data_IF_011051762980
#
_entry.id   IF_011051762980
#
_cell.length_a   1.000
_cell.length_b   1.000
_cell.length_c   1.000
_cell.angle_alpha   90.00
_cell.angle_beta   90.00
_cell.angle_gamma   90.00
#
_symmetry.space_group_name_H-M   'P 1'
#
loop_
_entity.id
_entity.type
_entity.pdbx_description
1 polymer ?
#
# COMPACT_ATOMS: atom_id res chain seq x y z
N UNK A 1 -14.57 65.24 -1.14
CA UNK A 1 -13.95 64.32 -0.37
C UNK A 1 -15.28 62.71 -0.88
N UNK A 2 -14.74 62.27 -0.99
CA UNK A 2 -15.38 61.14 -1.90
C UNK A 2 -15.18 59.99 -0.57
N UNK A 3 -15.95 59.42 -0.07
CA UNK A 3 -16.01 58.19 0.88
C UNK A 3 -15.62 56.96 -0.06
N UNK A 4 -14.61 56.61 0.17
CA UNK A 4 -14.29 54.79 -0.97
C UNK A 4 -14.91 54.26 0.77
N UNK A 5 -15.90 54.13 0.38
CA UNK A 5 -16.99 52.49 1.18
C UNK A 5 -15.40 51.10 0.97
N UNK A 6 -14.59 50.91 1.95
CA UNK A 6 -14.19 49.49 2.73
C UNK A 6 -14.65 48.82 2.61
N UNK A 7 -15.15 48.28 1.40
CA UNK A 7 -15.73 46.47 1.21
C UNK A 7 -15.22 45.92 1.92
N UNK A 8 -14.98 45.72 3.42
CA UNK A 8 -14.10 44.53 3.83
C UNK A 8 -14.80 43.19 3.52
N UNK A 9 -13.87 42.27 2.86
CA UNK A 9 -14.21 41.59 1.68
C UNK A 9 -14.43 40.09 3.04
N UNK A 10 -15.20 40.28 4.10
CA UNK A 10 -16.19 39.17 4.61
C UNK A 10 -15.70 37.63 3.74
N UNK A 11 -14.37 37.03 3.49
CA UNK A 11 -14.23 35.98 3.48
C UNK A 11 -14.91 34.73 4.31
N UNK A 12 -16.14 34.67 4.45
CA UNK A 12 -16.98 33.89 4.77
C UNK A 12 -16.22 32.34 4.56
N UNK A 13 -15.01 31.74 5.40
CA UNK A 13 -14.98 30.46 5.64
C UNK A 13 -15.31 29.97 5.63
N UNK A 14 -16.35 28.74 5.21
CA UNK A 14 -17.49 28.56 5.59
C UNK A 14 -17.37 27.67 6.58
N UNK A 15 -18.11 27.51 7.70
CA UNK A 15 -17.94 27.25 8.89
C UNK A 15 -18.32 25.85 8.46
N UNK A 16 -17.66 24.30 8.62
CA UNK A 16 -17.46 23.30 8.21
C UNK A 16 -18.37 22.48 9.43
N UNK A 17 -18.52 23.08 10.28
CA UNK A 17 -19.93 22.45 11.12
C UNK A 17 -21.13 23.12 11.09
N UNK A 18 -21.31 24.37 10.16
CA UNK A 18 -23.10 24.80 9.62
C UNK A 18 -22.74 23.73 8.32
N UNK A 19 -22.16 22.99 7.72
CA UNK A 19 -22.07 22.56 6.58
C UNK A 19 -22.80 21.37 6.82
N UNK A 20 -21.78 20.54 7.88
CA UNK A 20 -22.15 19.00 8.34
C UNK A 20 -23.79 18.87 8.79
N UNK A 21 -23.69 19.95 10.23
CA UNK A 21 -25.18 19.96 10.53
C UNK A 21 -26.47 20.43 10.05
N UNK A 22 -26.29 21.28 8.70
CA UNK A 22 -27.60 21.75 8.33
C UNK A 22 -28.07 20.33 7.17
N UNK A 23 -28.84 19.80 7.31
CA UNK A 23 -29.51 18.83 6.32
C UNK A 23 -29.94 19.70 4.71
N UNK A 24 -29.95 21.15 4.71
CA UNK A 24 -30.04 21.40 3.00
C UNK A 24 -28.94 21.91 2.18
N UNK A 25 -27.71 22.14 3.52
CA UNK A 25 -26.11 22.19 2.88
C UNK A 25 -25.69 21.15 2.67
N UNK A 26 -25.75 19.93 3.17
CA UNK A 26 -25.42 18.62 3.26
C UNK A 26 -25.86 17.96 1.89
N UNK A 27 -27.72 18.28 1.62
CA UNK A 27 -27.94 17.84 -0.35
C UNK A 27 -27.10 18.39 -0.93
N UNK A 28 -26.95 20.07 -0.97
CA UNK A 28 -26.21 20.57 -1.82
C UNK A 28 -24.75 20.05 -1.86
N UNK A 29 -24.18 19.71 -1.34
CA UNK A 29 -22.67 19.11 -1.81
C UNK A 29 -22.68 17.88 -2.19
N UNK A 30 -23.59 16.87 -1.43
CA UNK A 30 -23.79 15.49 -2.47
C UNK A 30 -24.29 15.56 -3.51
N UNK A 31 -25.57 16.78 -3.94
CA UNK A 31 -25.76 17.27 -5.66
C UNK A 31 -24.41 17.50 -6.05
N UNK A 32 -23.88 18.25 -5.36
CA UNK A 32 -22.13 19.12 -6.04
C UNK A 32 -21.56 18.15 -6.44
N UNK A 33 -21.15 16.73 -5.31
CA UNK A 33 -20.45 15.78 -5.73
C UNK A 33 -20.87 14.85 -7.16
N UNK A 34 -22.11 14.49 -7.01
CA UNK A 34 -22.66 13.65 -8.01
C UNK A 34 -22.74 14.57 -9.56
N UNK A 35 -22.56 16.00 -9.34
CA UNK A 35 -22.26 16.60 -10.70
C UNK A 35 -20.39 16.16 -11.07
N UNK A 36 -19.86 16.81 -10.20
CA UNK A 36 -18.93 16.57 -10.10
C UNK A 36 -18.10 15.12 -10.57
N UNK A 37 -18.67 13.91 -9.82
CA UNK A 37 -18.57 12.48 -10.39
C UNK A 37 -18.52 12.34 -12.28
N UNK A 38 -19.53 13.25 -12.55
CA UNK A 38 -19.89 12.89 -13.97
C UNK A 38 -19.30 13.86 -15.21
N UNK A 39 -17.88 14.79 -14.28
CA UNK A 39 -17.14 15.44 -15.18
C UNK A 39 -16.45 13.96 -15.96
N UNK A 40 -15.55 14.41 -17.14
CA UNK A 40 -14.95 13.30 -17.84
C UNK A 40 -13.70 14.03 -18.24
N UNK A 41 -13.52 15.28 -18.14
CA UNK A 41 -12.10 16.04 -18.80
C UNK A 41 -11.64 16.68 -17.84
N UNK A 42 -12.39 16.89 -16.73
CA UNK A 42 -11.83 17.91 -15.30
C UNK A 42 -11.59 17.22 -14.10
N UNK A 43 -12.30 15.69 -13.64
CA UNK A 43 -12.09 15.12 -12.87
C UNK A 43 -11.13 13.37 -13.51
N UNK A 44 -10.28 13.75 -12.01
CA UNK A 44 -9.29 12.43 -12.60
C UNK A 44 -10.36 11.08 -12.95
N UNK A 45 -9.79 9.99 -12.92
CA UNK A 45 -10.29 8.60 -14.02
C UNK A 45 -11.19 8.02 -12.33
N UNK A 46 -10.35 8.25 -11.43
CA UNK A 46 -10.53 7.25 -9.96
C UNK A 46 -11.24 7.54 -9.74
N UNK A 47 -11.99 9.07 -10.18
CA UNK A 47 -13.49 9.06 -9.26
C UNK A 47 -14.47 9.85 -10.23
N UNK A 48 -13.80 9.60 -11.41
CA UNK A 48 -15.19 9.54 -12.54
C UNK A 48 -16.37 8.65 -12.30
N UNK A 49 -17.54 9.08 -12.18
CA UNK A 49 -18.60 7.84 -11.69
C UNK A 49 -18.83 7.31 -10.24
N UNK A 50 -18.14 8.10 -9.34
CA UNK A 50 -18.02 8.01 -8.11
C UNK A 50 -18.37 8.96 -7.18
N UNK A 51 -19.73 9.06 -7.34
CA UNK A 51 -19.86 10.20 -6.16
C UNK A 51 -19.64 10.37 -4.66
N UNK A 52 -19.68 9.44 -4.06
CA UNK A 52 -19.17 9.23 -2.49
C UNK A 52 -17.52 9.71 -2.60
N UNK A 53 -16.90 8.98 -3.56
CA UNK A 53 -15.30 9.41 -3.66
C UNK A 53 -15.50 11.24 -3.88
N UNK A 54 -15.81 11.27 -4.56
CA UNK A 54 -15.95 13.24 -4.90
C UNK A 54 -17.04 13.80 -3.87
N UNK A 55 -17.83 13.79 -2.91
CA UNK A 55 -18.07 13.82 -2.03
C UNK A 55 -17.53 14.02 -0.93
N UNK A 56 -16.39 12.91 -0.31
CA UNK A 56 -14.89 13.00 0.43
C UNK A 56 -14.29 14.18 0.23
N UNK A 57 -13.78 14.03 -1.26
CA UNK A 57 -13.07 15.10 -1.80
C UNK A 57 -13.73 17.01 -1.59
N UNK A 58 -14.61 17.19 -1.82
CA UNK A 58 -15.68 18.33 -1.74
C UNK A 58 -15.60 17.91 -0.07
N UNK A 59 -15.44 17.52 0.58
CA UNK A 59 -15.88 17.75 1.97
C UNK A 59 -14.56 18.17 3.05
N UNK A 60 -13.49 17.49 2.37
CA UNK A 60 -11.88 17.87 2.60
C UNK A 60 -11.47 19.57 1.99
N UNK A 61 -11.77 19.32 0.58
CA UNK A 61 -11.11 20.40 0.18
C UNK A 61 -12.09 22.12 0.70
N UNK A 62 -13.64 21.32 1.30
CA UNK A 62 -14.53 22.71 2.31
C UNK A 62 -13.37 23.26 3.52
N UNK A 63 -12.91 22.01 4.15
CA UNK A 63 -12.41 21.95 5.05
C UNK A 63 -10.66 22.89 5.11
N UNK A 64 -10.32 22.90 3.49
CA UNK A 64 -9.04 23.43 3.40
C UNK A 64 -9.44 25.02 2.75
N UNK A 65 -10.87 24.93 2.78
CA UNK A 65 -11.27 26.40 1.82
C UNK A 65 -10.46 26.56 0.70
N UNK A 66 -10.67 24.71 -0.27
CA UNK A 66 -9.94 25.28 -1.64
C UNK A 66 -10.96 24.69 -3.10
N UNK A 67 -11.02 24.68 -4.16
CA UNK A 67 -11.73 24.21 -4.85
C UNK A 67 -11.46 22.86 -4.84
N UNK A 68 -12.89 21.71 -5.21
CA UNK A 68 -12.94 20.72 -5.20
C UNK A 68 -12.37 20.20 -6.59
N UNK A 69 -12.39 20.53 -7.43
CA UNK A 69 -12.04 19.96 -8.68
C UNK A 69 -10.49 20.14 -8.85
N UNK A 70 -9.96 21.25 -8.14
CA UNK A 70 -7.94 21.00 -8.18
C UNK A 70 -7.70 20.32 -7.23
N UNK A 71 -8.21 20.10 -6.13
CA UNK A 71 -7.82 19.24 -5.11
C UNK A 71 -8.11 17.72 -5.78
N UNK A 72 -9.42 17.68 -6.53
CA UNK A 72 -9.32 16.31 -6.77
C UNK A 72 -8.22 15.90 -8.16
N UNK A 73 -7.95 16.59 -9.20
CA UNK A 73 -7.20 17.01 -10.01
C UNK A 73 -5.71 16.31 -9.18
N UNK A 74 -5.13 16.37 -7.63
CA UNK A 74 -4.29 16.35 -7.26
C UNK A 74 -4.60 14.93 -6.08
N UNK A 75 -5.20 14.20 -6.31
CA UNK A 75 -5.54 12.95 -5.69
C UNK A 75 -4.49 12.01 -6.33
N UNK A 76 -4.61 10.75 -6.40
CA UNK A 76 -4.18 9.25 -6.70
C UNK A 76 -4.61 7.94 -5.99
N UNK A 77 -5.11 6.66 -6.55
CA UNK A 77 -5.34 5.89 -5.58
C UNK A 77 -4.86 4.73 -5.86
N UNK A 78 -3.45 4.28 -4.61
CA UNK A 78 -2.95 3.61 -3.93
C UNK A 78 -3.28 2.25 -3.37
N UNK A 79 -3.28 1.02 -3.77
CA UNK A 79 -4.08 0.02 -3.07
C UNK A 79 -5.56 0.20 -2.52
N UNK A 80 -6.41 0.55 -3.10
CA UNK A 80 -7.39 1.02 -2.99
C UNK A 80 -7.97 2.29 -1.93
N UNK A 81 -6.82 3.35 -1.53
CA UNK A 81 -6.33 4.51 -0.51
C UNK A 81 -6.50 5.48 -1.56
N UNK A 82 -7.33 6.76 -1.23
CA UNK A 82 -7.33 7.91 -2.00
C UNK A 82 -5.79 8.73 -1.25
N UNK A 83 -4.92 8.53 -1.87
CA UNK A 83 -4.02 9.60 -1.60
C UNK A 83 -3.94 11.34 -1.86
N UNK A 84 -3.03 11.90 -1.50
CA UNK A 84 -2.50 13.73 -1.88
C UNK A 84 -1.51 13.84 -2.59
N UNK A 85 -1.51 14.58 -3.26
CA UNK A 85 -0.18 14.70 -3.98
C UNK A 85 0.86 15.88 -2.64
N UNK A 86 1.94 15.90 -2.69
CA UNK A 86 2.89 16.49 -1.94
C UNK A 86 2.51 18.33 -2.13
N UNK A 87 2.51 18.30 -3.60
CA UNK A 87 1.77 19.89 -3.67
C UNK A 87 0.78 20.03 -3.47
N UNK A 88 0.04 19.73 -3.59
CA UNK A 88 -1.30 19.91 -2.58
C UNK A 88 -1.26 20.02 -1.18
N UNK A 89 -0.24 19.31 -0.46
CA UNK A 89 0.22 19.24 0.80
C UNK A 89 0.55 20.60 1.27
N UNK A 90 1.35 20.97 0.17
CA UNK A 90 2.36 22.19 0.45
C UNK A 90 1.25 23.74 0.12
N UNK A 91 0.43 23.35 -0.58
CA UNK A 91 -0.41 24.66 -1.01
C UNK A 91 -1.48 24.53 0.23
N UNK A 92 -1.78 23.57 0.64
CA UNK A 92 -2.96 23.52 2.04
C UNK A 92 -1.74 24.40 3.12
N UNK A 93 -0.88 23.79 3.58
CA UNK A 93 0.12 24.59 4.80
C UNK A 93 0.05 26.04 4.58
N UNK A 94 0.84 26.26 3.11
CA UNK A 94 1.01 27.97 2.54
C UNK A 94 -0.36 28.41 3.08
N UNK A 95 -1.34 28.08 2.43
CA UNK A 95 -2.91 28.72 2.79
C UNK A 95 -3.40 28.77 4.20
N UNK A 96 -3.28 27.63 5.11
CA UNK A 96 -3.72 27.73 5.95
C UNK A 96 -3.02 28.88 7.46
N UNK A 97 -3.74 29.08 8.22
CA UNK A 97 -2.91 29.65 9.45
C UNK A 97 -1.71 29.03 10.09
N UNK A 98 -1.60 27.84 9.92
CA UNK A 98 -0.08 27.52 10.61
C UNK A 98 1.15 27.88 10.49
N UNK A 99 1.19 28.29 9.20
CA UNK A 99 3.02 29.08 9.19
C UNK A 99 2.44 30.61 8.02
N UNK A 100 3.26 31.30 7.90
CA UNK A 100 3.74 33.24 7.61
C UNK A 100 4.62 32.74 6.13
N UNK A 101 3.87 32.79 5.32
CA UNK A 101 5.00 33.30 3.98
C UNK A 101 4.77 31.80 2.94
N UNK A 102 5.90 31.69 2.64
CA UNK A 102 6.50 30.21 1.96
C UNK A 102 7.33 29.32 2.62
N UNK A 103 7.65 28.16 2.20
CA UNK A 103 8.55 26.96 3.12
C UNK A 103 10.02 28.07 1.93
N UNK A 104 10.93 27.86 2.80
CA UNK A 104 12.02 27.62 3.03
C UNK A 104 13.16 26.54 2.52
N UNK A 105 14.03 26.68 1.63
CA UNK A 105 14.80 25.57 1.04
C UNK A 105 16.13 25.88 1.06
N UNK A 106 17.51 24.70 2.24
CA UNK A 106 17.98 24.64 1.86
C UNK A 106 18.65 23.49 0.96
N UNK A 107 20.04 23.63 0.25
CA UNK A 107 20.14 22.49 -0.40
C UNK A 107 21.47 22.28 0.54
N UNK A 108 22.01 21.35 0.21
CA UNK A 108 23.57 20.83 0.79
C UNK A 108 23.90 19.48 -0.04
N UNK A 109 25.42 19.38 -0.10
CA UNK A 109 26.21 18.75 -1.05
C UNK A 109 26.23 19.25 -2.49
N UNK A 110 27.14 18.52 -3.01
CA UNK A 110 27.51 18.90 -4.44
C UNK A 110 26.45 18.39 -5.37
N UNK A 111 25.07 19.25 -5.59
CA UNK A 111 24.30 18.84 -6.16
C UNK A 111 24.71 19.03 -8.44
N UNK A 112 25.60 19.25 -8.32
CA UNK A 112 26.28 19.67 -9.62
C UNK A 112 26.61 17.76 -10.69
N UNK A 113 26.81 16.85 -9.55
CA UNK A 113 27.50 15.81 -9.88
C UNK A 113 26.11 14.86 -10.47
N UNK A 114 25.17 15.15 -10.01
CA UNK A 114 23.79 14.86 -10.70
C UNK A 114 23.07 15.45 -11.82
N UNK A 115 23.33 16.68 -12.30
CA UNK A 115 22.67 17.23 -13.36
C UNK A 115 23.08 16.79 -14.83
N UNK A 116 21.93 16.42 -15.55
CA UNK A 116 22.18 15.73 -17.23
C UNK A 116 22.23 14.47 -17.06
N UNK A 117 22.41 13.67 -15.49
CA UNK A 117 22.52 11.98 -15.40
C UNK A 117 21.02 11.96 -14.85
N UNK A 118 21.22 10.57 -16.02
CA UNK A 118 19.68 10.34 -15.69
C UNK A 118 19.65 9.04 -15.00
N UNK A 119 20.86 8.50 -14.97
CA UNK A 119 21.19 7.21 -14.70
C UNK A 119 22.38 6.77 -13.97
N UNK A 120 22.31 5.98 -12.62
CA UNK A 120 23.72 5.90 -11.58
C UNK A 120 24.31 6.94 -11.64
N UNK A 121 23.21 7.72 -10.42
CA UNK A 121 23.96 9.25 -9.85
C UNK A 121 25.00 8.85 -8.77
N UNK A 122 25.53 9.69 -8.46
CA UNK A 122 26.29 9.58 -6.95
C UNK A 122 25.54 10.77 -6.56
N UNK A 123 24.41 10.09 -5.59
CA UNK A 123 23.46 10.48 -4.42
C UNK A 123 24.01 10.94 -2.84
N UNK A 124 25.74 10.68 -2.73
CA UNK A 124 25.98 10.49 -1.66
C UNK A 124 25.94 12.13 -1.21
N UNK A 125 25.83 12.26 0.21
CA UNK A 125 25.81 13.49 0.49
C UNK A 125 24.99 14.67 0.02
N UNK A 126 23.72 14.32 -0.91
CA UNK A 126 23.28 15.39 -1.16
C UNK A 126 21.92 14.74 -0.24
N UNK A 127 21.60 16.50 0.13
CA UNK A 127 20.31 16.61 1.08
C UNK A 127 19.50 18.09 0.83
N UNK A 128 18.69 17.98 1.47
CA UNK A 128 17.53 18.85 1.45
C UNK A 128 17.00 19.33 2.97
N UNK A 129 16.98 20.59 3.35
CA UNK A 129 16.80 20.95 4.38
C UNK A 129 15.25 21.95 3.97
N UNK A 130 13.99 21.85 4.99
CA UNK A 130 12.96 22.44 4.67
C UNK A 130 12.57 22.90 6.20
N UNK A 131 11.95 24.14 5.54
CA UNK A 131 11.47 25.32 6.63
C UNK A 131 10.96 26.12 6.57
N UNK A 132 9.76 26.51 7.60
CA UNK A 132 8.75 27.75 7.37
C UNK A 132 8.59 28.16 9.22
N UNK A 133 8.31 29.38 8.84
CA UNK A 133 7.90 30.29 10.13
C UNK A 133 6.49 30.08 10.67
N UNK A 134 6.40 29.49 11.82
CA UNK A 134 5.12 28.94 12.46
C UNK A 134 4.32 30.20 12.55
N UNK A 135 3.15 30.01 12.97
CA UNK A 135 2.63 31.03 13.28
C UNK A 135 2.53 31.20 14.79
N UNK A 136 2.90 32.53 14.83
CA UNK A 136 3.68 33.36 16.43
C UNK A 136 5.28 32.96 16.67
N UNK A 137 5.49 32.58 15.49
CA UNK A 137 7.43 32.73 15.49
C UNK A 137 7.85 33.50 14.75
N UNK A 138 9.20 34.45 15.10
CA UNK A 138 9.84 35.01 14.03
C UNK A 138 10.83 34.59 13.38
N UNK A 139 11.38 33.24 13.75
CA UNK A 139 12.03 32.81 12.94
C UNK A 139 11.83 31.13 12.44
N UNK A 140 12.96 30.98 11.22
CA UNK A 140 12.03 29.86 11.06
C UNK A 140 12.56 28.41 11.34
N UNK A 141 11.07 27.62 11.53
CA UNK A 141 11.01 26.64 12.17
C UNK A 141 12.17 25.50 10.95
N UNK A 142 13.24 24.83 11.13
CA UNK A 142 14.06 23.65 10.38
C UNK A 142 13.76 22.17 10.30
N UNK A 143 12.92 21.90 9.12
CA UNK A 143 13.23 19.87 9.60
C UNK A 143 14.50 19.73 9.86
N UNK A 144 14.74 18.57 10.00
CA UNK A 144 15.78 18.07 9.61
C UNK A 144 16.00 17.47 8.44
N UNK A 145 17.05 17.41 7.90
CA UNK A 145 18.12 17.05 6.74
C UNK A 145 17.42 15.75 6.06
N UNK A 146 16.64 15.56 4.82
CA UNK A 146 16.68 14.52 4.62
C UNK A 146 17.57 13.67 3.12
N UNK A 147 18.31 13.32 3.02
CA UNK A 147 19.26 12.92 2.30
C UNK A 147 18.59 11.87 1.39
N UNK A 148 19.06 12.46 0.36
CA UNK A 148 18.48 11.84 -0.91
C UNK A 148 18.88 10.19 -0.87
N UNK A 149 19.78 9.71 -0.73
CA UNK A 149 20.75 8.72 -0.51
C UNK A 149 19.54 7.75 -0.23
N UNK A 150 19.02 8.43 1.35
CA UNK A 150 18.29 7.33 2.21
C UNK A 150 17.19 7.33 1.68
N UNK A 151 16.69 8.01 0.67
CA UNK A 151 15.37 7.87 -0.31
C UNK A 151 14.83 6.36 -0.83
N UNK A 152 14.35 5.47 -0.11
CA UNK A 152 14.31 3.83 -0.60
C UNK A 152 12.71 4.21 -1.54
N UNK A 153 12.01 4.70 -1.09
CA UNK A 153 10.87 4.69 -2.17
C UNK A 153 10.59 5.45 -2.84
N UNK A 154 10.92 5.27 -4.52
CA UNK A 154 11.56 6.24 -5.55
C UNK A 154 10.18 5.88 -6.53
N UNK A 155 8.57 6.23 -6.54
CA UNK A 155 7.84 5.63 -7.77
C UNK A 155 7.30 6.88 -8.18
N UNK A 156 7.62 7.89 -7.88
CA UNK A 156 7.68 8.61 -8.98
C UNK A 156 8.57 8.97 -10.24
N UNK A 157 8.21 9.29 -11.21
CA UNK A 157 9.57 9.76 -12.57
C UNK A 157 10.28 10.86 -12.04
N UNK A 158 9.34 11.99 -11.53
CA UNK A 158 10.21 12.64 -11.18
C UNK A 158 11.83 12.87 -10.10
N UNK A 159 11.34 11.50 -9.59
CA UNK A 159 13.06 11.08 -9.26
C UNK A 159 14.15 11.03 -10.01
N UNK A 160 13.83 10.81 -11.50
CA UNK A 160 14.44 10.46 -12.17
C UNK A 160 14.79 11.76 -12.85
N UNK A 161 13.45 12.63 -13.06
CA UNK A 161 13.60 14.09 -14.29
C UNK A 161 14.17 15.07 -13.83
N UNK A 162 13.53 15.16 -12.25
CA UNK A 162 13.68 16.55 -11.39
C UNK A 162 13.75 15.88 -9.84
N UNK A 163 14.89 15.41 -9.61
CA UNK A 163 15.38 14.57 -8.30
C UNK A 163 15.46 15.83 -6.97
N UNK A 164 15.51 17.32 -7.43
CA UNK A 164 16.26 17.96 -6.42
C UNK A 164 14.10 18.46 -6.11
N UNK A 165 13.31 19.09 -6.78
CA UNK A 165 12.09 19.16 -6.93
C UNK A 165 11.45 18.10 -5.91
N UNK A 166 11.80 17.03 -6.15
CA UNK A 166 11.10 15.20 -5.83
C UNK A 166 11.25 15.02 -4.15
N UNK A 167 12.45 15.23 -4.13
CA UNK A 167 13.18 15.39 -2.58
C UNK A 167 12.37 16.64 -2.11
N UNK A 168 12.04 17.97 -2.26
CA UNK A 168 11.92 18.93 -1.65
C UNK A 168 10.26 18.75 -1.33
N UNK A 169 9.81 18.02 -2.30
CA UNK A 169 8.63 17.62 -1.70
C UNK A 169 7.84 16.62 -0.50
N UNK A 170 9.46 15.95 -0.34
CA UNK A 170 8.89 14.78 0.16
C UNK A 170 9.44 15.34 1.83
N UNK A 171 10.37 16.36 1.98
CA UNK A 171 11.04 17.38 2.95
C UNK A 171 9.82 17.96 3.45
N UNK A 172 9.41 18.66 2.60
CA UNK A 172 7.60 19.66 3.16
C UNK A 172 6.61 18.39 3.74
N UNK A 173 6.38 17.36 3.24
CA UNK A 173 5.62 16.06 4.32
C UNK A 173 6.21 15.73 5.07
N UNK A 174 7.49 15.51 5.74
CA UNK A 174 7.71 14.83 6.21
C UNK A 174 7.80 16.26 7.68
N UNK A 175 8.49 17.63 7.29
CA UNK A 175 7.77 18.97 8.10
C UNK A 175 6.53 18.85 8.37
N UNK A 176 5.81 18.97 7.69
CA UNK A 176 4.37 19.05 7.86
C UNK A 176 3.39 18.40 8.89
N UNK A 177 3.86 17.11 8.49
CA UNK A 177 3.80 15.65 9.83
C UNK A 177 4.44 16.06 11.40
N UNK A 178 5.33 16.72 11.01
CA UNK A 178 5.56 17.05 12.88
C UNK A 178 5.23 18.19 13.26
N UNK A 179 5.12 19.55 12.27
CA UNK A 179 5.02 20.69 12.86
C UNK A 179 3.49 21.48 12.78
N UNK A 180 3.24 20.49 11.44
CA UNK A 180 1.49 20.88 11.41
C UNK A 180 0.31 19.96 10.83
N UNK A 181 0.46 18.83 12.12
CA UNK A 181 -0.45 17.66 11.41
C UNK A 181 -1.88 17.94 11.67
N UNK A 182 -2.31 19.30 12.30
CA UNK A 182 -3.95 19.11 12.66
C UNK A 182 -3.87 20.01 11.31
N UNK A 183 -3.40 20.31 10.17
CA UNK A 183 -3.66 20.76 8.76
C UNK A 183 -3.95 19.97 8.00
N UNK A 184 -3.06 18.59 7.93
CA UNK A 184 -3.31 17.33 7.20
C UNK A 184 -3.91 16.45 7.79
N UNK A 185 -4.38 16.43 8.99
CA UNK A 185 -5.52 15.25 9.70
C UNK A 185 -5.61 14.15 8.93
N UNK A 186 -4.79 13.05 8.95
CA UNK A 186 -4.83 11.75 8.60
C UNK A 186 -4.66 11.28 6.51
N UNK A 187 -4.36 12.90 6.21
CA UNK A 187 -4.58 12.37 4.71
C UNK A 187 -2.97 12.05 4.51
N UNK A 188 -2.87 11.39 3.35
CA UNK A 188 -1.60 10.33 2.88
C UNK A 188 -1.09 10.67 1.90
N UNK A 189 -0.09 11.02 1.30
CA UNK A 189 0.80 10.96 0.58
C UNK A 189 0.83 9.26 -0.15
N UNK A 190 1.06 9.14 -1.79
CA UNK A 190 1.07 7.93 -2.08
C UNK A 190 2.33 7.35 -1.68
N UNK A 191 3.39 8.09 -1.64
CA UNK A 191 4.68 6.72 -0.70
C UNK A 191 4.22 6.52 0.83
N UNK A 192 3.65 6.90 1.18
CA UNK A 192 2.69 6.90 2.79
C UNK A 192 2.00 5.37 2.23
N UNK A 193 1.20 5.29 1.28
CA UNK A 193 0.01 4.54 1.74
C UNK A 193 0.55 3.04 0.66
N UNK A 194 1.87 2.76 0.88
CA UNK A 194 2.42 1.56 0.58
C UNK A 194 3.04 0.78 1.52
N UNK A 195 2.38 -0.54 1.48
CA UNK A 195 3.24 -1.78 2.22
C UNK A 195 5.08 -1.50 2.55
N UNK A 196 4.93 -1.18 3.31
CA UNK A 196 6.52 -1.88 4.23
C UNK A 196 6.38 -2.91 3.97
N UNK A 197 7.38 -3.79 3.45
CA UNK A 197 7.59 -5.37 3.79
C UNK A 197 8.22 -5.05 5.41
N UNK A 198 7.06 -5.22 6.15
CA UNK A 198 7.79 -5.71 7.83
C UNK A 198 9.07 -6.51 7.80
N UNK A 199 10.18 -5.97 7.94
CA UNK A 199 11.08 -6.66 8.30
C UNK A 199 11.18 -7.42 9.45
N UNK A 200 10.77 -8.78 9.95
CA UNK A 200 10.83 -9.41 10.60
C UNK A 200 12.27 -9.40 11.89
N UNK A 201 12.19 -8.23 12.41
CA UNK A 201 13.01 -7.98 13.89
C UNK A 201 13.63 -8.55 14.69
N UNK A 202 12.40 -9.87 15.29
CA UNK A 202 12.48 -10.76 15.84
C UNK A 202 13.75 -11.83 16.04
N UNK A 203 14.55 -11.30 17.19
CA UNK A 203 15.88 -12.05 17.22
C UNK A 203 15.42 -13.75 17.06
N UNK A 204 16.03 -14.57 15.97
CA UNK A 204 15.42 -16.10 16.12
C UNK A 204 15.96 -16.55 17.84
N UNK A 205 14.57 -16.90 18.50
CA UNK A 205 14.78 -17.41 19.87
C UNK A 205 15.21 -18.93 19.95
N UNK A 206 16.82 -19.26 20.67
CA UNK A 206 16.81 -20.61 20.41
C UNK A 206 15.97 -20.99 21.28
N UNK A 207 15.13 -22.73 20.96
CA UNK A 207 14.45 -23.24 21.31
C UNK A 207 15.22 -23.87 22.75
N UNK A 208 14.17 -23.42 23.73
CA UNK A 208 14.87 -23.59 25.56
C UNK A 208 13.75 -25.12 24.78
N UNK A 209 14.11 -26.32 25.50
CA UNK A 209 13.21 -27.61 25.35
C UNK A 209 12.26 -27.21 26.32
N UNK A 210 11.03 -28.31 26.24
CA UNK A 210 9.47 -28.45 27.02
C UNK A 210 9.74 -28.99 28.36
N UNK A 211 10.80 -29.01 28.95
CA UNK A 211 10.91 -29.65 30.10
C UNK A 211 11.20 -28.85 31.20
N UNK A 212 11.04 -27.60 31.32
CA UNK A 212 11.60 -26.56 32.56
C UNK A 212 9.78 -25.77 32.99
N UNK A 213 8.92 -26.21 31.98
CA UNK A 213 7.82 -25.64 32.31
C UNK A 213 6.70 -25.81 33.27
N UNK A 214 7.13 -27.42 33.62
CA UNK A 214 6.12 -28.29 34.36
C UNK A 214 6.51 -27.65 36.05
N UNK A 215 5.74 -26.37 36.81
CA UNK A 215 5.74 -26.59 37.95
C UNK A 215 4.99 -24.72 38.32
N UNK A 216 4.09 -24.37 38.33
CA UNK A 216 2.55 -23.45 38.98
C UNK A 216 2.01 -22.71 38.05
N UNK A 217 0.83 -23.05 38.22
CA UNK A 217 -0.53 -21.93 38.88
C UNK A 217 -1.28 -21.54 37.66
N UNK A 218 -2.28 -22.65 37.64
CA UNK A 218 -3.96 -22.50 37.64
C UNK A 218 -4.49 -20.97 37.05
N UNK A 219 -5.85 -20.81 36.21
CA UNK A 219 -6.62 -20.22 35.37
C UNK A 219 -7.04 -18.93 36.68
N UNK A 220 -7.30 -17.47 36.03
CA UNK A 220 -8.07 -16.84 36.03
C UNK A 220 -8.65 -16.20 34.73
N UNK A 221 -10.21 -16.47 35.08
CA UNK A 221 -10.95 -16.03 33.52
C UNK A 221 -10.82 -13.98 33.46
N UNK A 222 -10.62 -14.63 31.80
CA UNK A 222 -10.73 -13.13 31.06
C UNK A 222 -12.56 -13.58 30.47
N UNK A 223 -13.50 -12.65 30.99
CA UNK A 223 -14.70 -12.32 30.71
C UNK A 223 -14.44 -11.86 28.91
N UNK A 224 -15.44 -12.43 28.55
CA UNK A 224 -15.80 -11.65 26.95
C UNK A 224 -16.26 -10.92 27.13
N UNK A 225 -15.86 -9.83 26.26
CA UNK A 225 -16.49 -8.61 25.61
C UNK A 225 -17.50 -8.77 24.24
N UNK A 226 -18.70 -8.76 24.25
CA UNK A 226 -19.15 -9.01 22.41
C UNK A 226 -19.55 -7.86 21.84
N UNK A 227 -19.35 -7.39 20.79
CA UNK A 227 -19.52 -6.91 19.95
C UNK A 227 -21.26 -5.73 20.03
N UNK A 228 -21.15 -4.26 19.90
CA UNK A 228 -22.15 -4.06 19.57
C UNK A 228 -22.19 -4.03 17.86
N UNK A 229 -23.38 -4.87 17.28
CA UNK A 229 -24.12 -5.24 15.79
C UNK A 229 -24.65 -4.19 15.41
N UNK A 230 -24.46 -3.10 14.23
CA UNK A 230 -25.28 -3.29 13.38
C UNK A 230 -25.05 -3.92 12.30
N UNK A 231 -26.58 -4.28 11.99
CA UNK A 231 -26.73 -5.88 11.11
C UNK A 231 -26.00 -5.79 9.69
N UNK A 232 -25.22 -6.46 9.32
CA UNK A 232 -25.16 -6.87 7.81
C UNK A 232 -25.32 -8.21 7.91
N UNK A 233 -26.37 -8.24 7.00
CA UNK A 233 -26.94 -9.67 6.71
C UNK A 233 -25.47 -10.54 6.50
N UNK A 234 -25.51 -11.63 6.77
CA UNK A 234 -24.14 -13.10 6.74
C UNK A 234 -24.65 -13.47 5.59
N UNK A 235 -23.40 -13.50 4.91
CA UNK A 235 -22.91 -14.39 3.69
C UNK A 235 -21.46 -14.36 3.09
N UNK A 236 -20.44 -13.94 3.89
CA UNK A 236 -19.28 -14.15 3.06
C UNK A 236 -18.34 -14.68 4.40
N UNK A 237 -17.86 -16.33 4.67
CA UNK A 237 -17.29 -16.33 5.87
C UNK A 237 -15.56 -16.88 4.80
N UNK A 238 -14.58 -15.75 5.22
CA UNK A 238 -12.99 -15.38 4.71
C UNK A 238 -13.00 -16.71 5.27
N UNK A 239 -12.76 -17.37 6.43
CA UNK A 239 -11.77 -18.52 6.89
C UNK A 239 -12.63 -19.51 6.41
N UNK A 240 -13.45 -19.88 5.97
CA UNK A 240 -13.89 -21.48 5.27
C UNK A 240 -12.99 -20.93 3.89
N UNK A 241 -12.76 -20.18 3.19
CA UNK A 241 -12.38 -20.05 1.97
C UNK A 241 -10.53 -19.81 2.23
N UNK A 242 -10.18 -19.40 3.59
CA UNK A 242 -8.60 -19.67 3.70
C UNK A 242 -8.33 -21.25 3.88
N UNK A 243 -9.11 -21.61 4.81
CA UNK A 243 -9.07 -23.39 4.93
C UNK A 243 -9.07 -23.90 3.95
N UNK A 244 -10.04 -23.91 2.74
CA UNK A 244 -10.60 -24.62 1.83
C UNK A 244 -9.38 -24.62 0.77
N UNK A 245 -8.49 -23.14 0.81
CA UNK A 245 -7.50 -23.09 -0.14
C UNK A 245 -6.34 -23.66 0.62
N UNK A 246 -6.03 -24.10 1.66
CA UNK A 246 -5.16 -24.76 2.53
C UNK A 246 -5.24 -26.66 2.21
N UNK A 247 -6.54 -26.87 2.50
CA UNK A 247 -6.62 -28.00 2.26
C UNK A 247 -6.66 -28.54 0.91
N UNK A 248 -6.57 -27.71 -0.22
CA UNK A 248 -6.84 -27.75 -1.57
C UNK A 248 -5.96 -29.06 -1.86
N UNK A 249 -6.60 -30.26 -2.54
CA UNK A 249 -5.45 -31.52 -2.81
C UNK A 249 -5.34 -31.95 -4.90
N UNK A 250 -6.42 -31.14 -5.64
CA UNK A 250 -6.47 -31.18 -6.55
C UNK A 250 -6.29 -30.06 -7.05
N UNK A 251 -6.53 -29.87 -8.61
CA UNK A 251 -6.15 -28.39 -9.60
C UNK A 251 -7.86 -28.01 -9.85
N UNK A 252 -8.59 -28.97 -9.94
CA UNK A 252 -9.73 -29.02 -10.33
C UNK A 252 -10.65 -28.03 -9.05
N UNK A 253 -10.27 -28.78 -7.56
CA UNK A 253 -10.79 -27.81 -6.87
C UNK A 253 -10.34 -26.28 -6.46
N UNK A 254 -8.88 -26.52 -6.96
CA UNK A 254 -8.69 -24.82 -6.86
C UNK A 254 -9.15 -23.71 -7.83
N UNK A 255 -9.10 -24.46 -8.86
CA UNK A 255 -10.00 -23.74 -10.18
C UNK A 255 -11.23 -23.36 -9.68
N UNK A 256 -11.90 -24.55 -9.05
CA UNK A 256 -13.61 -24.23 -8.89
C UNK A 256 -13.85 -23.39 -7.57
N UNK A 257 -12.88 -23.21 -6.37
CA UNK A 257 -12.36 -22.07 -5.32
C UNK A 257 -12.18 -21.36 -6.01
N UNK A 258 -11.30 -21.02 -7.09
CA UNK A 258 -11.11 -19.32 -7.83
C UNK A 258 -11.96 -18.94 -8.56
N UNK A 259 -13.24 -19.79 -8.98
CA UNK A 259 -14.38 -19.25 -9.82
C UNK A 259 -15.19 -18.95 -8.91
N UNK A 260 -15.26 -19.61 -7.97
CA UNK A 260 -16.05 -18.78 -6.35
C UNK A 260 -15.76 -17.39 -6.08
N UNK A 261 -14.63 -17.50 -5.79
CA UNK A 261 -13.93 -16.39 -5.16
C UNK A 261 -14.31 -14.87 -5.95
N UNK A 262 -14.24 -15.58 -7.16
CA UNK A 262 -14.59 -14.51 -8.29
C UNK A 262 -15.58 -13.92 -8.47
N UNK A 263 -16.99 -15.32 -8.57
CA UNK A 263 -18.01 -14.51 -8.57
C UNK A 263 -18.62 -13.84 -7.42
N UNK A 264 -17.66 -13.97 -5.64
CA UNK A 264 -17.62 -12.86 -5.04
C UNK A 264 -17.39 -11.93 -4.90
N UNK A 265 -16.46 -11.66 -5.54
CA UNK A 265 -15.65 -10.77 -6.12
C UNK A 265 -16.58 -8.74 -5.75
N UNK A 266 -17.77 -8.98 -5.98
CA UNK A 266 -18.50 -7.20 -5.72
C UNK A 266 -19.16 -7.73 -4.12
N UNK A 267 -19.11 -9.04 -3.96
CA UNK A 267 -19.60 -8.95 -2.20
C UNK A 267 -18.63 -8.85 -1.14
N UNK A 268 -16.92 -9.38 -1.73
CA UNK A 268 -15.80 -9.37 -0.78
C UNK A 268 -14.80 -8.18 -0.98
N UNK A 269 -14.76 -7.34 -0.41
CA UNK A 269 -14.17 -6.24 -0.76
C UNK A 269 -12.58 -6.55 -1.13
N UNK A 270 -12.04 -5.63 -2.16
CA UNK A 270 -11.33 -5.93 -3.35
C UNK A 270 -9.76 -6.57 -2.41
N UNK A 271 -9.68 -6.13 -0.87
CA UNK A 271 -8.49 -6.55 -0.62
C UNK A 271 -8.65 -8.53 0.24
N UNK A 272 -9.93 -8.30 0.41
CA UNK A 272 -9.79 -10.10 0.62
C UNK A 272 -10.01 -10.90 -0.40
N UNK A 273 -10.92 -10.08 -1.96
CA UNK A 273 -11.09 -10.66 -2.69
C UNK A 273 -9.16 -11.05 -3.81
N UNK A 274 -8.37 -10.51 -2.87
CA UNK A 274 -7.28 -10.33 -4.00
C UNK A 274 -6.34 -11.22 -3.28
N UNK A 275 -6.47 -10.82 -1.76
CA UNK A 275 -5.79 -12.21 -0.70
C UNK A 275 -6.31 -13.67 -1.28
N UNK A 276 -7.63 -13.64 -1.32
CA UNK A 276 -7.42 -15.31 -1.64
C UNK A 276 -7.89 -15.13 -2.56
N UNK A 277 -7.91 -14.63 -3.97
CA UNK A 277 -7.52 -15.52 -5.43
C UNK A 277 -5.91 -15.42 -5.45
N UNK A 278 -5.29 -14.74 -4.94
CA UNK A 278 -3.48 -15.28 -5.06
C UNK A 278 -3.43 -16.28 -4.37
N UNK A 279 -3.19 -16.36 -3.02
CA UNK A 279 -3.64 -17.84 -2.06
C UNK A 279 -4.12 -19.06 -3.47
N UNK A 280 -5.38 -19.30 -4.18
CA UNK A 280 -5.81 -19.86 -4.77
C UNK A 280 -4.65 -19.77 -6.25
N UNK A 281 -4.70 -18.83 -6.20
CA UNK A 281 -3.53 -19.12 -7.36
C UNK A 281 -2.21 -19.97 -7.07
N UNK A 282 -1.81 -19.38 -5.99
CA UNK A 282 -0.85 -20.37 -5.62
C UNK A 282 -1.02 -21.97 -5.06
N UNK A 283 -1.74 -22.04 -4.61
CA UNK A 283 -2.40 -23.23 -4.53
C UNK A 283 -2.48 -24.43 -5.32
N UNK A 284 -3.42 -24.11 -6.51
CA UNK A 284 -2.92 -24.47 -8.33
C UNK A 284 -1.64 -24.32 -8.50
N UNK A 285 -0.52 -23.54 -8.67
CA UNK A 285 0.47 -23.70 -9.30
C UNK A 285 1.47 -24.69 -8.32
N UNK A 286 1.28 -24.84 -7.10
CA UNK A 286 1.58 -25.64 -6.03
C UNK A 286 1.58 -27.26 -6.45
N UNK A 287 -0.06 -27.48 -6.79
CA UNK A 287 -0.44 -28.64 -6.96
C UNK A 287 0.02 -29.11 -8.30
N UNK A 288 -0.01 -28.45 -9.45
CA UNK A 288 0.14 -28.01 -10.65
C UNK A 288 1.69 -29.07 -11.08
N UNK A 289 2.54 -28.20 -10.11
CA UNK A 289 3.78 -28.26 -10.27
C UNK A 289 4.38 -29.76 -9.13
N UNK A 290 3.56 -30.11 -8.44
CA UNK A 290 3.67 -31.18 -7.87
C UNK A 290 2.73 -32.68 -8.72
N UNK A 291 1.95 -32.42 -8.91
CA UNK A 291 1.56 -33.43 -10.43
C UNK A 291 2.45 -33.70 -11.29
N UNK A 292 3.08 -32.60 -11.85
CA UNK A 292 3.63 -32.18 -13.30
C UNK A 292 5.27 -33.45 -12.82
N UNK A 293 5.84 -33.19 -11.25
CA UNK A 293 7.09 -33.86 -11.15
C UNK A 293 6.59 -35.30 -10.27
N UNK A 294 5.57 -36.05 -10.05
CA UNK A 294 4.60 -37.36 -9.81
C UNK A 294 4.44 -37.87 -11.09
N UNK A 295 4.30 -37.70 -12.05
CA UNK A 295 3.95 -38.06 -13.12
C UNK A 295 5.18 -37.98 -13.95
N UNK A 296 6.01 -37.41 -14.04
CA UNK A 296 7.95 -37.01 -14.52
C UNK A 296 8.16 -38.62 -13.82
N UNK A 297 7.85 -38.54 -12.34
CA UNK A 297 8.56 -39.88 -11.87
C UNK A 297 7.88 -41.31 -11.81
N UNK A 298 6.78 -41.01 -12.26
CA UNK A 298 6.11 -42.49 -12.59
C UNK A 298 6.24 -42.91 -13.72
N UNK A 299 6.71 -41.71 -15.05
CA UNK A 299 7.16 -42.22 -16.25
C UNK A 299 8.23 -42.30 -16.44
N UNK A 300 9.06 -41.98 -15.51
CA UNK A 300 10.73 -43.56 -15.65
C UNK A 300 10.98 -44.27 -16.39
N UNK A 301 11.79 -44.83 -16.86
CA UNK A 301 11.56 -45.90 -17.61
C UNK A 301 12.80 -47.21 -16.28
N UNK A 302 12.33 -48.55 -16.67
CA UNK A 302 13.45 -49.13 -15.97
C UNK A 302 14.64 -48.76 -15.42
N UNK A 303 15.19 -49.28 -14.81
CA UNK A 303 16.75 -48.87 -14.36
C UNK A 303 17.46 -49.75 -15.15
N UNK A 304 18.67 -49.38 -15.85
CA UNK A 304 19.02 -50.00 -17.11
C UNK A 304 18.76 -49.20 -18.45
N UNK A 305 18.11 -49.07 -18.90
CA UNK A 305 17.61 -48.30 -20.12
C UNK A 305 18.61 -47.33 -20.28
N UNK A 306 18.98 -47.24 -21.88
CA UNK A 306 19.64 -46.19 -22.66
C UNK A 306 19.29 -44.84 -21.97
N UNK A 307 18.03 -44.71 -21.96
CA UNK A 307 17.38 -43.05 -22.02
C UNK A 307 16.81 -43.18 -20.52
N UNK A 308 17.15 -44.22 -19.21
CA UNK A 308 16.91 -44.02 -18.08
C UNK A 308 17.89 -42.71 -17.58
N UNK A 309 18.93 -42.50 -17.58
CA UNK A 309 19.43 -41.50 -17.55
C UNK A 309 19.12 -40.81 -17.62
N UNK A 310 18.97 -39.99 -18.65
CA UNK A 310 18.73 -38.63 -19.50
C UNK A 310 17.64 -38.18 -19.27
N UNK A 311 16.32 -38.80 -18.77
CA UNK A 311 14.85 -38.90 -18.72
C UNK A 311 15.07 -38.80 -16.87
N UNK A 312 16.11 -39.36 -16.01
CA UNK A 312 16.11 -38.66 -14.49
C UNK A 312 16.93 -37.40 -14.41
N UNK A 313 17.98 -37.16 -15.23
CA UNK A 313 18.18 -35.73 -15.04
C UNK A 313 17.24 -34.43 -15.86
N UNK A 314 16.19 -34.95 -16.41
CA UNK A 314 14.92 -34.09 -16.93
C UNK A 314 13.93 -33.95 -15.24
N UNK A 315 13.84 -34.85 -14.88
CA UNK A 315 13.33 -35.11 -13.24
C UNK A 315 13.84 -33.57 -12.48
N UNK A 316 15.18 -34.38 -12.33
CA UNK A 316 16.33 -33.55 -11.33
C UNK A 316 16.13 -31.46 -11.87
N UNK A 317 16.71 -31.55 -13.51
CA UNK A 317 16.08 -30.27 -13.46
C UNK A 317 14.75 -29.50 -13.21
N UNK A 318 13.73 -30.08 -13.31
CA UNK A 318 12.34 -29.75 -13.07
C UNK A 318 11.92 -29.95 -11.84
N UNK A 319 12.48 -30.48 -10.96
CA UNK A 319 12.49 -29.83 -9.77
C UNK A 319 12.96 -28.80 -8.91
N UNK A 320 14.29 -29.14 -9.43
CA UNK A 320 15.26 -27.17 -9.74
C UNK A 320 14.31 -26.24 -10.04
N UNK A 321 13.60 -26.09 -11.09
CA UNK A 321 12.75 -25.05 -11.65
C UNK A 321 11.64 -24.86 -11.44
N UNK A 322 11.12 -26.20 -10.19
CA UNK A 322 9.91 -25.78 -9.24
C UNK A 322 10.33 -25.50 -8.27
N UNK A 323 11.04 -25.57 -7.48
CA UNK A 323 11.30 -24.95 -6.29
C UNK A 323 10.31 -24.24 -5.38
N UNK A 324 10.38 -22.82 -6.42
CA UNK A 324 9.58 -21.65 -6.40
C UNK A 324 8.51 -22.10 -5.93
N UNK A 325 7.39 -22.75 -6.63
CA UNK A 325 5.99 -23.17 -6.78
C UNK A 325 5.74 -24.09 -5.74
N UNK A 326 6.89 -25.06 -5.44
CA UNK A 326 6.37 -26.65 -4.35
C UNK A 326 6.72 -25.56 -2.55
N UNK A 327 7.44 -24.97 -2.83
CA UNK A 327 8.02 -24.40 -1.42
C UNK A 327 8.82 -25.38 -0.96
N UNK A 328 9.27 -24.69 0.50
CA UNK A 328 10.60 -26.04 1.05
C UNK A 328 10.27 -26.94 1.26
N UNK A 329 9.10 -27.44 1.93
CA UNK A 329 8.51 -28.50 2.75
C UNK A 329 8.86 -29.53 1.42
N UNK A 330 7.75 -29.45 0.58
CA UNK A 330 7.61 -30.58 -0.25
C UNK A 330 8.75 -30.25 -1.49
N UNK A 331 9.16 -29.01 -2.06
CA UNK A 331 10.82 -29.36 -2.82
C UNK A 331 11.41 -30.73 -1.65
N UNK A 332 11.64 -30.35 -0.94
CA UNK A 332 12.83 -31.57 0.29
C UNK A 332 12.22 -32.93 -0.07
N UNK A 333 11.03 -33.05 0.35
CA UNK A 333 10.33 -34.12 -0.03
C UNK A 333 10.44 -34.90 -1.09
N UNK A 334 10.72 -34.34 -2.31
CA UNK A 334 10.50 -34.71 -3.84
C UNK A 334 12.50 -35.06 -3.70
N UNK A 335 12.98 -33.66 -3.14
CA UNK A 335 14.99 -33.84 -2.91
C UNK A 335 15.31 -35.33 -2.12
N UNK A 336 14.45 -35.99 -1.33
CA UNK A 336 15.27 -36.94 -0.78
C UNK A 336 14.67 -37.94 -1.69
N UNK A 337 13.60 -38.37 -2.29
CA UNK A 337 13.06 -39.39 -3.12
C UNK A 337 14.27 -39.29 -4.60
N UNK A 338 14.05 -38.41 -4.95
CA UNK A 338 15.20 -38.54 -5.99
C UNK A 338 16.41 -38.43 -5.28
N UNK A 339 17.08 -38.15 -4.54
CA UNK A 339 18.41 -38.72 -4.21
C UNK A 339 18.50 -40.16 -3.78
N UNK A 340 17.28 -40.73 -2.87
CA UNK A 340 17.09 -42.22 -2.82
C UNK A 340 16.89 -42.91 -4.05
N UNK A 341 16.53 -42.54 -5.23
CA UNK A 341 16.67 -42.96 -6.35
C UNK A 341 18.10 -43.16 -7.24
N UNK A 342 18.95 -42.42 -7.00
CA UNK A 342 19.59 -41.82 -7.91
C UNK A 342 20.81 -42.51 -7.62
N UNK A 343 21.06 -43.81 -7.07
CA UNK A 343 21.95 -45.30 -7.40
C UNK A 343 21.40 -46.06 -8.34
N UNK A 344 20.10 -45.59 -8.98
CA UNK A 344 19.43 -46.60 -9.71
C UNK A 344 19.63 -46.61 -11.06
N UNK A 345 20.01 -44.91 -11.40
CA UNK A 345 20.07 -44.14 -12.58
C UNK A 345 21.05 -43.97 -13.06
N UNK A 346 21.81 -44.06 -12.45
CA UNK A 346 23.26 -43.87 -12.80
C UNK A 346 24.20 -44.50 -13.58
#
# INVERSE_FOLDING_TARGET
MSEVATLERNQSVMNNTSLLFNPESLDRIVKFAELMASGTATVPRHLQGKPSDCLAITMQSARWGMDPFVVGQKTHVINGVLGYEAQLVNAVITSSNAVVGRFHYKYGGDWEKIVGMKDKRDESGLFIEVGAILRGEEEITWGEPVYLADVQTRNSPLWKTMPKQQIAYLAVKYWARLYCPEVILGVYTPEELEDRPIKDITPQKERVSINEITTQQQPNNAESVKEAQGEFIPKFDAETFRLAIDDVQTVEEAKNIRAEIENLKNEMGINLFTELKNKAVQAYHRIDARNALEASINSLPESGSPEATEAFEKVDKLLKSSKRKLGDELYESFSITLNDMRPEYQ
#
